data_IF_223620579608
#
_entry.id   IF_223620579608
#
_cell.length_a   1.000
_cell.length_b   1.000
_cell.length_c   1.000
_cell.angle_alpha   90.00
_cell.angle_beta   90.00
_cell.angle_gamma   90.00
#
_symmetry.space_group_name_H-M   'P 1'
#
loop_
_entity.id
_entity.type
_entity.pdbx_description
1 polymer ?
#
# COMPACT_ATOMS: atom_id res chain seq x y z
N UNK A 1 34.72 9.78 -19.58
CA UNK A 1 33.61 9.89 -20.18
C UNK A 1 32.44 8.66 -19.92
N UNK A 2 32.94 7.37 -20.49
CA UNK A 2 32.26 6.43 -20.34
C UNK A 2 31.64 6.08 -18.82
N UNK A 3 32.39 6.83 -18.12
CA UNK A 3 32.33 5.96 -16.76
C UNK A 3 31.10 6.63 -16.02
N UNK A 4 30.91 7.58 -16.16
CA UNK A 4 29.85 8.99 -16.23
C UNK A 4 28.74 8.47 -16.36
N UNK A 5 28.84 8.10 -17.94
CA UNK A 5 27.29 7.22 -18.70
C UNK A 5 27.09 6.22 -18.24
N UNK A 6 27.89 5.37 -17.76
CA UNK A 6 27.63 3.55 -17.00
C UNK A 6 26.85 4.33 -15.71
N UNK A 7 27.53 5.08 -15.13
CA UNK A 7 27.00 5.45 -13.61
C UNK A 7 25.60 6.44 -13.77
N UNK A 8 25.34 6.77 -14.99
CA UNK A 8 24.22 7.66 -14.69
C UNK A 8 23.26 6.66 -15.58
N UNK A 9 23.59 5.66 -16.16
CA UNK A 9 22.46 4.40 -17.53
C UNK A 9 22.24 3.81 -16.07
N UNK A 10 23.00 3.32 -15.00
CA UNK A 10 22.52 2.75 -14.09
C UNK A 10 21.80 3.21 -12.73
N UNK A 11 22.12 4.56 -12.49
CA UNK A 11 20.58 5.61 -11.40
C UNK A 11 19.56 5.36 -12.32
N UNK A 12 19.41 5.84 -13.64
CA UNK A 12 18.28 5.45 -14.41
C UNK A 12 17.69 4.11 -14.14
N UNK A 13 18.20 3.57 -13.90
CA UNK A 13 17.93 1.97 -14.33
C UNK A 13 16.76 1.60 -13.00
N UNK A 14 17.86 2.16 -12.08
CA UNK A 14 17.33 1.88 -10.68
C UNK A 14 16.40 2.34 -10.32
N UNK A 15 16.16 4.21 -10.79
CA UNK A 15 14.95 4.87 -10.61
C UNK A 15 13.68 3.83 -11.07
N UNK A 16 13.67 3.81 -12.30
CA UNK A 16 12.86 2.81 -13.25
C UNK A 16 12.57 1.24 -12.13
N UNK A 17 13.38 1.02 -11.91
CA UNK A 17 12.85 -0.69 -10.95
C UNK A 17 12.29 -0.77 -10.11
N UNK A 18 12.54 0.96 -9.05
CA UNK A 18 11.75 1.16 -7.84
C UNK A 18 10.36 1.76 -8.26
N UNK A 19 10.21 2.51 -9.72
CA UNK A 19 8.73 3.36 -9.73
C UNK A 19 8.51 2.18 -10.96
N UNK A 20 8.75 0.97 -11.50
CA UNK A 20 7.69 -0.52 -11.45
C UNK A 20 7.75 -1.02 -10.69
N UNK A 21 8.09 -1.41 -9.11
CA UNK A 21 7.74 -1.94 -7.66
C UNK A 21 6.81 -1.24 -7.12
N UNK A 22 6.82 0.13 -7.18
CA UNK A 22 6.01 0.97 -6.49
C UNK A 22 4.54 0.72 -7.35
N UNK A 23 4.35 1.03 -8.52
CA UNK A 23 3.25 0.58 -9.29
C UNK A 23 2.49 -0.54 -8.83
N UNK A 24 3.56 -1.87 -9.12
CA UNK A 24 2.57 -3.25 -8.79
C UNK A 24 2.40 -3.30 -7.18
N UNK A 25 3.04 -2.79 -6.64
CA UNK A 25 2.43 -2.77 -4.79
C UNK A 25 1.35 -2.23 -4.82
N UNK A 26 1.22 -0.86 -5.66
CA UNK A 26 -0.19 0.10 -5.26
C UNK A 26 -1.20 -0.66 -6.23
N UNK A 27 -0.91 -1.39 -6.95
CA UNK A 27 -2.29 -2.45 -7.67
C UNK A 27 -2.83 -3.25 -7.02
N UNK A 28 -2.02 -3.71 -5.80
CA UNK A 28 -2.52 -4.79 -4.58
C UNK A 28 -3.50 -4.51 -3.64
N UNK A 29 -3.36 -2.56 -3.28
CA UNK A 29 -3.49 -2.70 -2.54
C UNK A 29 -5.22 -1.91 -2.35
N UNK A 30 -6.19 -3.13 -2.49
CA UNK A 30 -7.56 -3.23 -3.05
C UNK A 30 -8.00 -4.72 -2.48
N UNK A 31 -9.18 -4.27 -1.50
CA UNK A 31 -9.89 -5.53 -0.77
C UNK A 31 -11.63 -5.12 -0.82
N UNK A 32 -12.26 -6.77 -1.45
CA UNK A 32 -13.27 -6.62 -1.73
C UNK A 32 -14.42 -6.59 -0.29
N UNK A 33 -15.10 -5.98 0.12
CA UNK A 33 -16.24 -6.43 1.04
C UNK A 33 -17.79 -6.05 0.97
N UNK A 34 -18.68 -6.80 1.08
CA UNK A 34 -20.01 -6.60 0.83
C UNK A 34 -20.38 -6.12 -0.63
N UNK A 35 -19.64 -6.67 -1.81
CA UNK A 35 -19.67 -6.51 -3.18
C UNK A 35 -19.39 -5.24 -3.54
N UNK A 36 -18.78 -4.33 -2.66
CA UNK A 36 -17.99 -3.02 -3.59
C UNK A 36 -16.43 -3.69 -3.13
N UNK A 37 -15.65 -2.82 -3.80
CA UNK A 37 -14.35 -2.62 -4.07
C UNK A 37 -13.53 -1.78 -3.15
N UNK A 38 -12.99 -1.58 -2.54
CA UNK A 38 -12.32 -0.30 -1.70
C UNK A 38 -10.36 -0.54 -1.99
N UNK A 39 -10.31 1.09 -2.30
CA UNK A 39 -8.99 1.13 -2.52
C UNK A 39 -8.22 1.55 -1.24
N UNK A 40 -7.37 0.51 -0.79
CA UNK A 40 -6.73 0.41 0.60
C UNK A 40 -5.98 2.06 0.80
N UNK A 41 -6.05 3.13 1.63
CA UNK A 41 -4.97 4.04 1.52
C UNK A 41 -4.69 4.49 3.37
N UNK A 42 -4.19 5.09 3.69
CA UNK A 42 -4.16 6.11 5.03
C UNK A 42 -6.05 6.43 5.18
N UNK A 43 -5.92 7.62 4.13
CA UNK A 43 -7.63 8.06 4.32
C UNK A 43 -8.78 6.95 5.04
N UNK A 44 -9.05 6.10 4.16
CA UNK A 44 -9.76 4.94 4.37
C UNK A 44 -9.76 4.33 5.84
N UNK A 45 -8.64 4.11 6.13
CA UNK A 45 -7.57 3.18 7.35
C UNK A 45 -8.05 4.05 8.46
N UNK A 46 -7.37 5.24 8.59
CA UNK A 46 -7.71 6.31 9.43
C UNK A 46 -9.11 6.58 9.61
N UNK A 47 -10.07 6.81 8.94
CA UNK A 47 -11.19 6.91 8.52
C UNK A 47 -11.92 6.14 9.51
N UNK A 48 -12.06 4.84 9.02
CA UNK A 48 -12.55 3.67 9.70
C UNK A 48 -12.19 3.35 11.35
N UNK A 49 -10.69 3.76 11.11
CA UNK A 49 -10.22 3.89 13.22
C UNK A 49 -11.04 4.32 13.69
N UNK A 50 -11.13 6.08 13.46
CA UNK A 50 -11.79 6.77 13.99
C UNK A 50 -13.49 6.21 14.29
N UNK A 51 -14.25 6.25 12.95
CA UNK A 51 -15.39 5.67 13.45
C UNK A 51 -15.23 4.32 14.39
N UNK A 52 -14.57 3.35 14.60
CA UNK A 52 -14.37 2.39 15.41
C UNK A 52 -14.33 2.62 17.10
N UNK A 53 -13.48 3.55 17.10
CA UNK A 53 -12.99 4.59 18.08
C UNK A 53 -14.22 4.97 18.91
N UNK A 54 -14.71 5.87 17.74
CA UNK A 54 -15.97 7.20 18.49
C UNK A 54 -17.24 5.82 18.67
N UNK A 55 -17.84 4.39 17.58
CA UNK A 55 -18.23 3.61 17.87
C UNK A 55 -18.28 2.79 19.71
N UNK A 56 -17.06 3.21 20.09
CA UNK A 56 -16.87 2.48 21.56
C UNK A 56 -16.67 3.58 22.16
N UNK A 57 -16.36 4.62 22.19
CA UNK A 57 -16.21 5.96 23.20
C UNK A 57 -17.72 6.32 23.45
N UNK A 58 -18.68 6.72 22.41
CA UNK A 58 -19.98 7.26 22.39
C UNK A 58 -21.39 6.15 21.90
N UNK A 59 -20.97 4.52 22.24
CA UNK A 59 -22.12 3.65 22.29
C UNK A 59 -22.84 3.76 20.59
N UNK A 60 -21.90 4.59 19.59
CA UNK A 60 -22.59 4.67 18.43
C UNK A 60 -22.71 2.87 17.35
N UNK A 61 -23.28 2.97 16.35
CA UNK A 61 -23.66 2.11 15.66
C UNK A 61 -22.01 2.04 14.66
N UNK A 62 -21.28 0.83 14.59
CA UNK A 62 -20.51 0.38 13.54
C UNK A 62 -20.66 0.15 12.71
N UNK A 63 -21.80 0.21 11.92
CA UNK A 63 -22.35 0.62 10.80
C UNK A 63 -22.20 1.77 10.22
N UNK A 64 -22.37 1.46 9.02
CA UNK A 64 -21.74 2.58 7.71
C UNK A 64 -22.10 2.56 6.38
N UNK A 65 -21.96 3.67 5.65
CA UNK A 65 -22.53 3.67 4.33
C UNK A 65 -21.25 4.52 3.52
N UNK A 66 -20.50 4.25 3.04
CA UNK A 66 -18.97 4.85 2.32
C UNK A 66 -19.28 4.52 0.69
N UNK A 67 -18.88 5.36 -0.33
CA UNK A 67 -18.82 4.79 -1.59
C UNK A 67 -17.47 3.87 -2.06
N UNK A 68 -17.54 3.04 -2.66
CA UNK A 68 -16.29 2.36 -3.04
C UNK A 68 -15.10 3.20 -4.10
N UNK A 69 -14.46 2.28 -4.99
CA UNK A 69 -13.46 2.82 -5.66
C UNK A 69 -14.43 3.46 -7.19
N UNK A 70 -15.68 2.97 -7.38
CA UNK A 70 -16.67 3.07 -8.19
C UNK A 70 -18.17 4.06 -8.12
N UNK A 71 -17.65 4.94 -6.68
CA UNK A 71 -18.71 5.46 -6.71
C UNK A 71 -19.94 5.23 -6.22
N UNK A 72 -20.04 3.36 -5.79
CA UNK A 72 -21.07 2.63 -5.13
C UNK A 72 -20.90 2.45 -4.08
N UNK A 73 -22.64 2.99 -3.36
CA UNK A 73 -22.67 3.36 -1.98
C UNK A 73 -22.98 1.93 -1.84
N UNK A 74 -21.66 1.60 -0.60
CA UNK A 74 -21.80 0.60 -0.05
C UNK A 74 -22.11 0.22 1.44
N UNK A 75 -22.73 -0.42 2.08
CA UNK A 75 -22.99 -0.69 3.65
C UNK A 75 -22.07 -1.78 4.46
N UNK A 76 -21.47 -0.73 5.47
CA UNK A 76 -20.41 -1.16 5.88
C UNK A 76 -20.50 -2.03 6.83
N UNK A 77 -19.82 -2.62 7.99
CA UNK A 77 -19.26 -2.63 9.18
C UNK A 77 -18.02 -1.94 9.18
N UNK A 78 -17.62 -1.14 9.98
CA UNK A 78 -16.25 -0.34 10.25
C UNK A 78 -15.11 -1.45 11.03
N UNK A 79 -15.57 -1.94 11.55
CA UNK A 79 -14.50 -2.69 12.01
C UNK A 79 -13.54 -4.29 11.34
N UNK A 80 -15.05 -4.81 10.69
CA UNK A 80 -14.77 -5.39 9.90
C UNK A 80 -13.97 -5.26 8.50
N UNK A 81 -14.46 -3.86 8.05
CA UNK A 81 -13.53 -3.67 6.99
C UNK A 81 -12.09 -2.80 7.26
N UNK A 82 -11.98 -2.44 8.59
CA UNK A 82 -10.73 -2.10 9.00
C UNK A 82 -9.99 -3.24 9.00
N UNK A 83 -9.79 -4.34 9.23
CA UNK A 83 -9.25 -5.77 9.75
C UNK A 83 -8.64 -5.78 8.23
N UNK A 84 -9.02 -6.53 7.34
CA UNK A 84 -9.19 -6.52 5.51
C UNK A 84 -8.57 -5.65 5.23
N UNK A 85 -8.52 -4.09 5.31
CA UNK A 85 -7.39 -3.07 4.89
C UNK A 85 -6.02 -3.25 6.10
N UNK A 86 -6.04 -3.40 6.79
CA UNK A 86 -5.28 -3.22 7.89
C UNK A 86 -4.17 -4.67 7.75
N UNK A 87 -4.93 -5.76 7.58
CA UNK A 87 -4.39 -6.91 6.97
C UNK A 87 -3.57 -7.06 5.35
N UNK A 88 -4.28 -6.41 4.35
CA UNK A 88 -3.86 -5.83 2.80
C UNK A 88 -2.69 -5.15 2.78
N UNK A 89 -2.93 -4.25 3.90
CA UNK A 89 -1.83 -2.93 4.16
C UNK A 89 -0.62 -3.13 4.64
N UNK A 90 -0.52 -4.46 5.40
CA UNK A 90 0.65 -5.32 5.81
C UNK A 90 1.43 -5.99 5.66
N UNK A 91 0.62 -6.82 4.53
CA UNK A 91 1.11 -7.78 3.66
C UNK A 91 1.62 -6.84 2.05
N UNK A 92 1.07 -5.97 2.05
CA UNK A 92 1.56 -5.63 0.32
C UNK A 92 2.76 -5.14 1.07
N UNK A 93 2.78 -3.43 1.67
CA UNK A 93 3.66 -3.23 2.58
C UNK A 93 5.49 -4.02 2.89
N UNK A 94 4.46 -5.28 3.77
CA UNK A 94 5.93 -5.86 4.38
C UNK A 94 6.65 -6.56 2.66
N UNK A 95 6.16 -7.02 1.73
CA UNK A 95 6.43 -7.41 0.67
C UNK A 95 7.45 -6.45 -0.18
N UNK A 96 6.47 -5.29 0.20
CA UNK A 96 7.20 -4.14 -0.85
C UNK A 96 8.80 -3.90 -0.03
N UNK A 97 8.68 -3.72 1.17
CA UNK A 97 10.09 -3.61 1.86
C UNK A 97 10.60 -4.41 1.73
N UNK A 98 10.54 -5.70 1.85
CA UNK A 98 11.61 -6.45 1.37
C UNK A 98 11.83 -6.98 0.31
N UNK A 99 11.49 -6.34 -0.96
CA UNK A 99 11.79 -6.14 -2.30
C UNK A 99 13.17 -4.92 -2.73
N UNK A 100 12.28 -3.84 -1.67
CA UNK A 100 13.10 -2.75 -1.58
C UNK A 100 14.67 -3.09 -0.94
N UNK A 101 14.72 -3.98 0.30
CA UNK A 101 15.65 -4.24 0.92
C UNK A 101 16.69 -5.33 0.39
N UNK A 102 16.07 -5.92 -0.79
CA UNK A 102 16.94 -6.69 -2.05
C UNK A 102 17.71 -6.06 -3.04
N UNK A 103 16.88 -4.87 -3.40
CA UNK A 103 17.41 -3.59 -4.74
C UNK A 103 18.37 -3.00 -4.02
N UNK A 104 18.69 -2.86 -2.61
CA UNK A 104 19.67 -2.00 -1.85
C UNK A 104 21.09 -3.40 -1.83
N UNK A 105 20.44 -4.22 -1.15
CA UNK A 105 21.66 -5.33 -1.24
C UNK A 105 22.23 -6.11 -2.36
N UNK A 106 21.58 -5.89 -3.68
CA UNK A 106 22.38 -6.35 -4.89
C UNK A 106 23.64 -4.75 -5.21
N UNK A 107 23.17 -3.63 -4.88
CA UNK A 107 24.13 -2.74 -5.28
C UNK A 107 25.14 -3.03 -4.35
N UNK A 108 25.08 -3.00 -3.09
CA UNK A 108 26.62 -3.78 -2.37
C UNK A 108 27.67 -4.49 -2.88
N UNK A 109 26.51 -5.50 -2.97
CA UNK A 109 27.15 -6.98 -3.98
C UNK A 109 27.97 -6.28 -5.41
N UNK A 110 27.66 -5.34 -6.05
CA UNK A 110 27.96 -5.01 -6.92
C UNK A 110 28.72 -3.70 -6.70
N UNK A 111 29.15 -2.85 -5.64
CA UNK A 111 30.10 -2.19 -5.66
C UNK A 111 31.05 -2.48 -4.57
N UNK A 112 30.96 -3.61 -4.39
CA UNK A 112 32.20 -4.69 -3.49
C UNK A 112 33.33 -5.64 -4.71
N UNK A 113 32.41 -5.82 -5.93
CA UNK A 113 32.74 -6.83 -7.00
C UNK A 113 33.74 -6.05 -7.78
N UNK A 114 33.75 -4.54 -7.43
CA UNK A 114 34.50 -3.97 -8.34
C UNK A 114 35.83 -3.36 -8.00
#
# INVERSE_FOLDING_TARGET
MENLEKYASERFELNRQKQTLKEQQQQRLSVTYNGGLFYVDINLMTYLSMRVTNAGLFQQSREDIIPDSYDTPIKIDVQDLLVLCDQRWKEVHNDWYNEYEELKTKRKVKDVAV
#
